data_IF_270438874438
#
_entry.id   IF_270438874438
#
_cell.length_a   1.000
_cell.length_b   1.000
_cell.length_c   1.000
_cell.angle_alpha   90.00
_cell.angle_beta   90.00
_cell.angle_gamma   90.00
#
_symmetry.space_group_name_H-M   'P 1'
#
loop_
_entity.id
_entity.type
_entity.pdbx_description
1 polymer ?
#
# COMPACT_ATOMS: atom_id res chain seq x y z
N UNK A 1 -32.24 19.74 -9.01
CA UNK A 1 -31.68 19.24 -9.92
C UNK A 1 -30.44 19.14 -9.32
N UNK A 2 -30.29 18.92 -8.55
CA UNK A 2 -28.82 18.25 -7.85
C UNK A 2 -28.50 17.19 -6.78
N UNK A 3 -28.18 16.31 -7.71
CA UNK A 3 -27.30 14.85 -7.75
C UNK A 3 -26.70 14.50 -8.88
N UNK A 4 -25.70 13.87 -8.69
CA UNK A 4 -24.32 12.70 -9.59
C UNK A 4 -23.49 13.45 -9.76
N UNK A 5 -22.92 14.14 -9.03
CA UNK A 5 -21.34 14.32 -9.07
C UNK A 5 -21.17 14.18 -7.55
N UNK A 6 -21.57 13.49 -6.15
CA UNK A 6 -20.86 13.15 -5.11
C UNK A 6 -20.95 11.82 -4.43
N UNK A 7 -20.99 10.13 -5.82
CA UNK A 7 -21.24 9.22 -5.13
C UNK A 7 -19.73 8.41 -5.91
N UNK A 8 -18.47 9.22 -5.79
CA UNK A 8 -17.02 8.54 -5.70
C UNK A 8 -16.67 8.62 -4.43
N UNK A 9 -17.12 8.03 -3.66
CA UNK A 9 -16.21 8.30 -2.08
C UNK A 9 -14.78 8.30 -2.57
N UNK A 10 -13.74 9.31 -2.06
CA UNK A 10 -12.95 9.19 -1.91
C UNK A 10 -11.61 7.69 -1.64
N UNK A 11 -12.22 6.70 -2.31
CA UNK A 11 -12.10 5.69 -1.59
C UNK A 11 -9.90 4.92 -1.85
N UNK A 12 -9.40 5.85 -2.81
CA UNK A 12 -7.97 5.90 -3.18
C UNK A 12 -6.97 7.07 -2.43
N UNK A 13 -7.94 7.09 -1.35
CA UNK A 13 -7.14 8.52 -0.73
C UNK A 13 -6.11 7.34 0.83
N UNK A 14 -4.64 8.28 0.76
CA UNK A 14 -4.15 7.87 1.45
C UNK A 14 -4.48 7.64 3.26
N UNK A 15 -4.92 7.07 3.25
CA UNK A 15 -5.71 6.63 4.65
C UNK A 15 -5.04 5.54 5.78
N UNK A 16 -4.51 5.96 6.66
CA UNK A 16 -4.41 4.90 8.13
C UNK A 16 -5.16 3.79 8.03
N UNK A 17 -4.85 2.74 8.57
CA UNK A 17 -5.56 1.55 8.36
C UNK A 17 -6.49 1.62 9.69
N UNK A 18 -6.25 2.86 10.92
CA UNK A 18 -7.29 3.32 11.65
C UNK A 18 -8.25 4.06 11.39
N UNK A 19 -8.17 5.45 10.38
CA UNK A 19 -9.28 5.47 9.43
C UNK A 19 -10.28 4.64 8.70
N UNK A 20 -9.82 4.25 8.28
CA UNK A 20 -10.66 2.95 7.66
C UNK A 20 -11.56 2.00 8.25
N UNK A 21 -10.89 0.98 9.29
CA UNK A 21 -11.49 0.33 10.48
C UNK A 21 -12.68 1.71 11.14
N UNK A 22 -12.59 2.63 11.08
CA UNK A 22 -13.61 3.85 12.19
C UNK A 22 -14.42 4.10 10.70
N UNK A 23 -14.57 3.84 9.90
CA UNK A 23 -15.14 4.48 8.37
C UNK A 23 -16.07 3.19 8.06
N UNK A 24 -15.30 1.96 8.59
CA UNK A 24 -16.10 0.32 8.70
C UNK A 24 -17.06 0.36 9.66
N UNK A 25 -16.82 0.93 10.80
CA UNK A 25 -17.47 1.03 11.87
C UNK A 25 -19.07 2.02 11.58
N UNK A 26 -18.58 2.93 11.16
CA UNK A 26 -19.56 3.65 10.85
C UNK A 26 -20.84 2.90 9.78
N UNK A 27 -20.05 2.24 8.42
CA UNK A 27 -21.04 1.57 7.61
C UNK A 27 -21.57 0.55 8.37
N UNK A 28 -21.47 -0.10 9.46
CA UNK A 28 -22.09 -0.74 10.56
C UNK A 28 -21.28 -2.22 10.31
N UNK A 29 -20.24 -2.23 9.69
CA UNK A 29 -18.91 -3.38 9.68
C UNK A 29 -18.35 -3.32 10.77
N UNK A 30 -18.42 -4.29 12.17
CA UNK A 30 -17.11 -4.38 12.40
C UNK A 30 -15.51 -5.26 12.45
N UNK A 31 -15.02 -4.46 11.43
CA UNK A 31 -13.56 -5.07 10.84
C UNK A 31 -12.85 -4.22 11.78
N UNK A 32 -11.64 -5.09 12.26
CA UNK A 32 -10.46 -5.16 13.16
C UNK A 32 -9.53 -4.63 12.29
N UNK A 33 -8.59 -4.15 12.49
CA UNK A 33 -7.17 -3.28 12.16
C UNK A 33 -6.48 -4.80 11.68
N UNK A 34 -6.60 -5.17 12.55
CA UNK A 34 -6.04 -6.58 12.38
C UNK A 34 -5.75 -7.54 11.10
N UNK A 35 -7.41 -7.69 11.41
CA UNK A 35 -8.13 -8.50 10.15
C UNK A 35 -7.71 -7.70 8.49
N UNK A 36 -7.86 -6.36 8.46
CA UNK A 36 -7.70 -5.48 7.66
C UNK A 36 -6.28 -5.70 6.74
N UNK A 37 -4.91 -5.55 7.64
CA UNK A 37 -3.62 -6.00 7.42
C UNK A 37 -3.78 -7.08 7.22
N UNK A 38 -4.03 -8.18 7.60
CA UNK A 38 -3.84 -9.68 7.10
C UNK A 38 -4.28 -9.93 5.66
N UNK A 39 -6.20 -9.16 5.65
CA UNK A 39 -6.13 -9.58 3.90
C UNK A 39 -5.67 -8.41 3.05
N UNK A 40 -4.76 -7.53 3.52
CA UNK A 40 -4.03 -6.61 2.60
C UNK A 40 -2.51 -7.50 2.42
N UNK A 41 -1.89 -8.33 3.37
CA UNK A 41 -0.92 -9.22 3.34
C UNK A 41 -1.02 -10.28 2.22
N UNK A 42 -2.27 -11.17 2.57
CA UNK A 42 -3.09 -12.25 1.72
C UNK A 42 -3.35 -11.60 0.35
N UNK A 43 -3.91 -10.47 0.16
CA UNK A 43 -3.96 -9.90 -1.60
C UNK A 43 -2.74 -9.96 -2.18
N UNK A 44 -1.90 -9.32 -1.57
CA UNK A 44 -0.58 -8.92 -1.60
C UNK A 44 0.12 -10.05 -2.52
N UNK A 45 0.21 -10.75 -1.68
CA UNK A 45 1.25 -12.34 -1.82
C UNK A 45 0.03 -13.30 -2.69
N UNK A 46 -1.19 -13.14 -3.08
CA UNK A 46 -1.75 -14.26 -3.68
C UNK A 46 -2.36 -13.34 -5.23
N UNK A 47 -2.56 -12.19 -5.40
CA UNK A 47 -2.73 -11.34 -6.64
C UNK A 47 -2.07 -10.90 -6.98
N UNK A 48 -1.20 -10.32 -6.39
CA UNK A 48 -0.15 -9.36 -7.26
C UNK A 48 0.99 -10.16 -7.78
N UNK A 49 1.19 -11.20 -7.16
CA UNK A 49 2.86 -11.81 -7.25
C UNK A 49 2.85 -11.74 -8.88
N UNK A 50 2.37 -12.12 -9.67
CA UNK A 50 1.89 -12.85 -10.93
C UNK A 50 2.19 -11.89 -11.55
N UNK A 51 1.74 -11.01 -11.38
CA UNK A 51 1.80 -9.11 -11.80
C UNK A 51 3.49 -8.90 -11.35
N UNK A 52 3.62 -8.77 -10.35
CA UNK A 52 5.29 -8.60 -9.77
C UNK A 52 6.22 -9.46 -11.07
N UNK A 53 6.13 -10.14 -10.89
CA UNK A 53 6.86 -11.35 -11.85
C UNK A 53 6.82 -11.27 -13.12
N UNK A 54 5.82 -11.15 -13.64
CA UNK A 54 6.23 -10.46 -15.27
C UNK A 54 6.74 -9.57 -15.53
N UNK A 55 6.49 -8.01 -14.21
CA UNK A 55 7.38 -6.96 -14.42
C UNK A 55 8.79 -7.03 -14.33
N UNK A 56 9.31 -8.04 -13.24
CA UNK A 56 10.64 -8.26 -12.75
C UNK A 56 11.09 -8.58 -14.36
N UNK A 57 10.61 -9.41 -14.53
CA UNK A 57 11.66 -10.25 -16.47
C UNK A 57 11.48 -9.32 -17.41
N UNK A 58 9.91 -8.28 -17.43
CA UNK A 58 10.32 -7.32 -18.14
C UNK A 58 11.67 -6.31 -17.96
N UNK A 59 11.66 -5.82 -17.13
CA UNK A 59 13.08 -4.96 -16.10
C UNK A 59 14.43 -5.72 -16.70
N UNK A 60 14.46 -7.11 -16.52
CA UNK A 60 15.74 -7.51 -16.48
C UNK A 60 16.00 -7.56 -18.10
N UNK A 61 15.06 -7.45 -18.99
CA UNK A 61 15.21 -7.29 -20.41
C UNK A 61 15.78 -6.15 -20.90
N UNK A 62 15.56 -4.76 -20.27
CA UNK A 62 15.96 -3.44 -20.21
C UNK A 62 17.24 -3.44 -19.85
N UNK A 63 17.96 -2.47 -20.51
CA UNK A 63 19.70 -2.60 -20.26
C UNK A 63 19.88 -0.95 -19.62
N UNK A 64 18.31 -0.48 -19.32
CA UNK A 64 19.00 0.72 -18.06
C UNK A 64 17.51 0.50 -17.31
N UNK A 65 17.53 0.76 -15.97
CA UNK A 65 16.19 0.67 -15.07
C UNK A 65 16.21 2.34 -14.67
N UNK A 66 14.83 3.28 -14.59
CA UNK A 66 15.07 4.44 -14.09
C UNK A 66 14.15 4.25 -12.86
N UNK A 67 14.76 4.37 -11.55
CA UNK A 67 14.16 4.73 -10.74
C UNK A 67 14.12 5.61 -9.41
N UNK A 68 13.04 6.30 -8.98
CA UNK A 68 13.11 7.37 -8.25
C UNK A 68 13.13 6.87 -6.88
N UNK A 69 14.17 7.62 -5.67
CA UNK A 69 14.57 7.55 -4.67
C UNK A 69 13.70 8.29 -3.54
N UNK A 70 12.97 7.28 -2.95
CA UNK A 70 12.02 7.37 -1.90
C UNK A 70 12.42 7.64 -0.58
N UNK A 71 12.76 8.36 0.90
CA UNK A 71 13.16 8.37 1.75
C UNK A 71 12.13 7.96 2.74
N UNK A 72 12.45 7.13 3.42
CA UNK A 72 11.64 6.11 4.51
C UNK A 72 12.02 6.21 5.91
N UNK A 73 11.21 5.76 6.57
CA UNK A 73 11.53 5.48 7.69
C UNK A 73 11.24 4.20 8.53
N UNK A 74 11.81 3.15 8.44
CA UNK A 74 11.24 1.82 9.25
C UNK A 74 11.46 1.67 10.49
N UNK A 75 10.15 2.02 10.84
CA UNK A 75 10.90 1.75 12.60
C UNK A 75 11.24 0.29 13.39
N UNK A 76 11.28 -0.47 12.46
CA UNK A 76 11.46 -2.26 12.92
C UNK A 76 12.80 -2.54 12.05
N UNK A 77 14.14 -1.94 11.88
CA UNK A 77 14.98 -2.83 10.86
C UNK A 77 16.30 -2.92 11.76
N UNK A 78 16.55 -4.61 11.70
CA UNK A 78 16.76 -5.57 12.36
C UNK A 78 18.98 -4.38 12.38
N UNK A 79 19.00 -4.03 13.89
CA UNK A 79 20.57 -3.26 14.12
C UNK A 79 20.58 -1.76 13.16
N UNK A 80 19.76 -1.19 13.41
CA UNK A 80 19.23 0.28 12.85
C UNK A 80 18.25 0.79 13.39
N UNK A 81 18.03 2.34 13.98
CA UNK A 81 17.60 3.13 14.99
C UNK A 81 16.10 3.56 14.06
N UNK A 82 15.24 3.46 14.72
CA UNK A 82 13.67 3.99 14.14
C UNK A 82 13.82 5.16 13.37
N UNK A 83 14.91 6.45 13.64
CA UNK A 83 14.78 7.26 13.48
C UNK A 83 15.86 7.77 12.23
N UNK A 84 16.71 6.20 11.58
CA UNK A 84 17.65 6.62 10.86
C UNK A 84 17.13 6.33 9.18
N UNK A 85 17.21 7.51 8.27
CA UNK A 85 17.04 7.15 7.24
C UNK A 85 17.06 6.41 6.12
N UNK A 86 16.04 5.65 5.69
CA UNK A 86 16.64 4.30 4.80
C UNK A 86 15.54 4.87 3.37
N UNK A 87 16.30 4.13 2.52
CA UNK A 87 16.02 4.47 0.81
C UNK A 87 15.10 3.39 0.21
N UNK A 88 14.01 3.53 -0.12
CA UNK A 88 13.53 3.05 -1.13
C UNK A 88 13.54 3.56 -2.67
N UNK A 89 14.26 2.38 -3.76
CA UNK A 89 14.12 2.73 -5.08
C UNK A 89 12.94 1.94 -5.54
N UNK A 90 12.04 2.76 -6.45
CA UNK A 90 10.98 2.64 -6.50
C UNK A 90 11.18 2.73 -8.54
N UNK A 91 10.62 1.43 -9.18
CA UNK A 91 11.20 1.00 -10.65
C UNK A 91 9.65 1.12 -11.12
#
# INVERSE_FOLDING_TARGET
MHCCVDDVPEVCQRATLYRQEKDWKQYGAQISRTALVNWIIYCSQNYFQWMYDYFHRELLKRGFAMADETRVEVLNEEGRKAQSQSYMWLL
#
